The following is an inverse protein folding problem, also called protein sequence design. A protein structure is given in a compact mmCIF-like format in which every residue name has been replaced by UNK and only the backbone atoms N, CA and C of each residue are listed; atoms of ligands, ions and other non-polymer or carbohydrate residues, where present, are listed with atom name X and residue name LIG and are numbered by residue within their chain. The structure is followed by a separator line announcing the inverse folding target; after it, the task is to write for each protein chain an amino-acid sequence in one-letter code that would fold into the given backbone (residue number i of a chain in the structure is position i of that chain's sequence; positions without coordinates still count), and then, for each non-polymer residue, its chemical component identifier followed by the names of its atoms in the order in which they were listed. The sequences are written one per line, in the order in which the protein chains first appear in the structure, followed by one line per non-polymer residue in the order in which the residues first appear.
data_IF_100580892872
#
_entry.id   IF_100580892872
#
_cell.length_a   1.000
_cell.length_b   1.000
_cell.length_c   1.000
_cell.angle_alpha   90.00
_cell.angle_beta   90.00
_cell.angle_gamma   90.00
#
_symmetry.space_group_name_H-M   'P 1'
#
loop_
_entity.id
_entity.type
_entity.pdbx_description
1 polymer ?
#
# COMPACT_ATOMS: atom_id res chain seq x y z
N UNK A 1 -13.76 39.03 35.90
CA UNK A 1 -14.01 37.81 35.99
C UNK A 1 -12.60 36.99 37.20
N UNK A 2 -13.17 36.16 38.11
CA UNK A 2 -12.06 35.82 38.88
C UNK A 2 -10.98 34.57 38.16
N UNK A 3 -9.72 34.94 37.77
CA UNK A 3 -9.02 34.00 37.56
C UNK A 3 -8.79 32.67 38.19
N UNK A 4 -9.70 31.58 38.09
CA UNK A 4 -9.41 30.50 38.47
C UNK A 4 -8.92 29.13 37.79
N UNK A 5 -7.63 29.00 37.73
CA UNK A 5 -6.64 27.78 36.90
C UNK A 5 -7.05 26.89 37.39
N UNK A 6 -8.21 26.08 35.84
CA UNK A 6 -9.09 25.03 35.98
C UNK A 6 -7.34 23.71 35.94
N UNK A 7 -8.12 22.69 36.50
CA UNK A 7 -7.05 21.40 36.74
C UNK A 7 -7.93 20.53 36.43
N UNK A 8 -7.18 19.61 35.55
CA UNK A 8 -7.82 18.51 34.88
C UNK A 8 -7.91 17.56 35.80
N UNK A 9 -9.18 17.50 36.70
CA UNK A 9 -9.24 16.92 37.79
C UNK A 9 -10.94 16.22 37.55
N UNK A 10 -10.70 14.58 37.65
CA UNK A 10 -12.19 14.16 38.02
C UNK A 10 -12.77 13.69 39.40
N UNK A 11 -13.08 15.18 40.70
CA UNK A 11 -13.69 14.79 41.70
C UNK A 11 -14.35 15.01 42.06
N UNK A 12 -15.45 14.31 43.45
CA UNK A 12 -16.48 14.42 43.63
C UNK A 12 -17.28 15.98 43.97
N UNK A 13 -18.07 16.59 43.50
CA UNK A 13 -18.76 17.76 43.80
C UNK A 13 -19.28 17.72 44.78
N UNK A 14 -18.96 18.38 45.49
CA UNK A 14 -19.18 18.91 46.60
C UNK A 14 -20.79 19.43 47.16
N UNK A 15 -21.15 18.92 48.19
CA UNK A 15 -22.99 19.54 48.37
C UNK A 15 -22.40 20.62 49.64
N UNK A 16 -23.12 21.80 49.19
CA UNK A 16 -23.30 22.96 50.16
C UNK A 16 -24.64 22.28 51.48
N UNK A 17 -24.10 22.15 52.63
CA UNK A 17 -24.82 21.98 53.80
C UNK A 17 -25.08 23.38 54.37
N UNK A 18 -26.46 22.87 55.53
CA UNK A 18 -26.83 24.26 56.06
C UNK A 18 -25.61 24.80 57.52
N UNK A 19 -24.82 23.93 57.30
CA UNK A 19 -23.78 24.26 58.58
C UNK A 19 -22.34 25.27 57.81
N UNK A 20 -22.55 24.98 56.46
CA UNK A 20 -21.33 25.78 55.56
C UNK A 20 -21.79 27.15 55.38
N UNK A 21 -20.70 28.07 56.55
CA UNK A 21 -20.34 29.29 56.06
C UNK A 21 -20.25 29.88 54.52
N UNK A 22 -21.06 31.12 54.28
CA UNK A 22 -21.19 31.28 52.58
C UNK A 22 -19.68 32.34 52.50
N UNK A 23 -18.64 31.66 52.53
CA UNK A 23 -17.19 32.51 52.48
C UNK A 23 -17.22 31.81 50.87
N UNK A 24 -16.73 33.34 50.51
CA UNK A 24 -16.39 33.45 48.63
C UNK A 24 -14.68 33.53 48.87
N UNK A 25 -14.27 33.83 47.50
CA UNK A 25 -12.65 33.95 47.39
C UNK A 25 -11.97 32.49 46.94
N UNK A 26 -10.58 32.44 46.49
CA UNK A 26 -10.38 31.34 45.14
C UNK A 26 -10.73 29.78 45.86
N UNK A 27 -10.92 29.67 47.74
CA UNK A 27 -10.57 28.73 47.96
C UNK A 27 -11.78 28.74 49.12
N UNK A 28 -12.76 29.49 48.67
CA UNK A 28 -14.28 29.73 49.58
C UNK A 28 -14.77 28.56 49.17
N UNK A 29 -15.98 28.47 50.82
CA UNK A 29 -16.80 27.34 50.28
C UNK A 29 -17.64 27.38 49.54
N UNK A 30 -18.33 27.99 49.26
CA UNK A 30 -19.26 28.82 48.30
C UNK A 30 -19.02 28.75 46.92
N UNK A 31 -17.14 28.67 46.86
CA UNK A 31 -16.76 28.67 44.92
C UNK A 31 -16.01 27.04 44.90
N UNK A 32 -16.31 26.18 45.86
CA UNK A 32 -16.08 24.60 46.45
C UNK A 32 -16.40 24.08 45.00
N UNK A 33 -17.53 24.03 44.76
CA UNK A 33 -18.74 23.52 43.54
C UNK A 33 -18.54 24.08 42.22
N UNK A 34 -18.63 25.46 41.83
CA UNK A 34 -18.03 25.97 40.95
C UNK A 34 -16.45 25.62 40.32
N UNK A 35 -15.64 25.23 41.27
CA UNK A 35 -14.30 25.11 40.71
C UNK A 35 -14.60 23.66 40.70
N UNK A 36 -15.31 22.70 41.34
CA UNK A 36 -15.14 21.12 40.54
C UNK A 36 -15.35 20.71 39.35
N UNK A 37 -16.40 21.83 38.88
CA UNK A 37 -17.37 21.33 37.84
C UNK A 37 -16.49 22.04 36.76
N UNK A 38 -15.39 23.04 36.49
CA UNK A 38 -15.14 23.61 35.54
C UNK A 38 -13.46 22.37 35.43
N UNK A 39 -13.49 22.07 36.96
CA UNK A 39 -12.16 21.45 36.60
C UNK A 39 -12.98 19.71 35.96
N UNK A 40 -13.78 19.07 36.45
CA UNK A 40 -14.30 18.30 35.49
C UNK A 40 -14.79 18.53 33.96
N UNK A 41 -15.16 19.75 33.67
CA UNK A 41 -14.94 19.94 32.61
C UNK A 41 -13.31 20.38 31.34
N UNK A 42 -12.94 20.66 31.96
CA UNK A 42 -11.66 20.86 32.09
C UNK A 42 -11.05 18.94 31.19
N UNK A 43 -11.25 18.44 32.11
CA UNK A 43 -11.20 17.13 32.31
C UNK A 43 -11.79 16.21 31.48
N UNK A 44 -12.84 16.73 31.23
CA UNK A 44 -14.14 15.76 29.65
C UNK A 44 -13.12 16.73 27.96
N UNK A 45 -13.03 17.69 28.39
CA UNK A 45 -12.39 18.36 27.24
C UNK A 45 -10.48 17.81 26.75
N UNK A 46 -10.16 17.43 27.43
CA UNK A 46 -8.85 17.03 27.48
C UNK A 46 -9.28 15.18 26.53
N UNK A 47 -9.80 14.69 27.37
CA UNK A 47 -9.93 13.48 26.73
C UNK A 47 -10.91 13.81 25.63
N UNK A 48 -11.58 14.19 25.12
CA UNK A 48 -12.19 14.93 23.63
C UNK A 48 -11.12 15.33 22.92
N UNK A 49 -10.53 16.14 23.56
CA UNK A 49 -9.44 16.44 22.46
C UNK A 49 -8.35 15.46 21.82
N UNK A 50 -7.61 15.12 22.91
CA UNK A 50 -6.89 13.41 22.98
C UNK A 50 -7.44 12.76 21.73
N UNK A 51 -8.90 12.23 21.77
CA UNK A 51 -9.32 11.51 20.69
C UNK A 51 -9.17 12.25 19.54
N UNK A 52 -9.82 13.44 19.50
CA UNK A 52 -9.60 14.37 17.92
C UNK A 52 -8.28 14.07 17.40
N UNK A 53 -7.64 13.97 18.21
CA UNK A 53 -5.82 13.87 17.94
C UNK A 53 -5.84 13.08 17.57
N UNK A 54 -5.97 11.76 18.21
CA UNK A 54 -6.05 10.65 17.50
C UNK A 54 -6.54 9.85 15.94
N UNK A 55 -7.31 10.96 15.75
CA UNK A 55 -7.99 10.40 14.74
C UNK A 55 -7.35 11.67 13.62
N UNK A 56 -6.36 12.12 13.83
CA UNK A 56 -5.23 13.35 13.03
C UNK A 56 -5.58 14.38 12.45
N UNK A 57 -7.31 14.82 13.55
CA UNK A 57 -7.91 16.46 13.60
C UNK A 57 -7.28 17.07 14.86
N UNK A 58 -7.29 18.61 14.15
CA UNK A 58 -7.06 19.45 15.29
C UNK A 58 -8.21 19.99 15.88
N UNK A 59 -7.99 19.47 17.54
CA UNK A 59 -9.45 20.37 17.75
C UNK A 59 -9.84 22.01 17.81
N UNK A 60 -11.21 22.06 17.46
CA UNK A 60 -11.72 23.05 17.04
C UNK A 60 -12.89 23.12 17.96
N UNK A 61 -12.87 24.30 18.94
CA UNK A 61 -14.09 24.65 19.91
C UNK A 61 -15.65 25.28 18.68
N UNK A 62 -14.93 25.42 17.67
CA UNK A 62 -16.07 26.24 16.64
C UNK A 62 -17.05 24.93 16.12
N UNK A 63 -16.07 23.92 16.11
CA UNK A 63 -16.98 22.98 14.75
C UNK A 63 -17.40 21.40 16.03
N UNK A 64 -18.79 21.29 16.04
CA UNK A 64 -19.72 20.93 16.97
C UNK A 64 -20.16 19.32 16.46
N UNK A 65 -18.86 18.90 15.13
CA UNK A 65 -19.39 17.19 15.21
C UNK A 65 -17.92 16.60 15.21
N UNK A 66 -16.85 17.82 15.32
CA UNK A 66 -15.36 16.72 15.69
C UNK A 66 -15.10 15.62 16.14
N UNK A 67 -16.27 15.38 17.30
CA UNK A 67 -15.79 14.12 17.98
C UNK A 67 -16.58 12.87 17.03
N UNK A 68 -17.63 13.14 16.69
CA UNK A 68 -18.07 12.14 15.75
C UNK A 68 -17.16 11.98 14.59
N UNK A 69 -16.75 12.67 13.79
CA UNK A 69 -15.78 12.38 12.57
C UNK A 69 -14.55 11.63 13.17
N UNK A 70 -14.06 11.92 14.44
CA UNK A 70 -12.98 11.45 15.26
C UNK A 70 -13.05 9.54 15.08
N UNK A 71 -14.27 9.59 15.92
CA UNK A 71 -14.75 8.10 16.27
C UNK A 71 -15.18 7.73 14.99
N UNK A 72 -15.96 8.19 14.18
CA UNK A 72 -15.82 7.67 12.62
C UNK A 72 -14.74 7.11 11.90
N UNK A 73 -13.59 7.78 12.24
CA UNK A 73 -12.49 7.46 11.36
C UNK A 73 -11.71 6.49 12.31
N UNK A 74 -11.80 6.44 13.79
CA UNK A 74 -11.28 5.38 14.47
C UNK A 74 -11.76 3.65 14.25
N UNK A 75 -12.98 4.25 14.04
CA UNK A 75 -13.94 3.09 14.17
C UNK A 75 -13.84 2.08 12.44
N UNK A 76 -14.36 2.98 11.17
CA UNK A 76 -14.20 2.70 10.39
C UNK A 76 -13.04 2.54 9.85
N UNK A 77 -11.93 2.85 10.01
CA UNK A 77 -10.75 3.36 9.51
C UNK A 77 -9.60 3.46 10.89
N UNK A 78 -9.56 1.99 11.60
CA UNK A 78 -8.14 2.11 12.20
C UNK A 78 -7.38 2.06 11.17
N UNK A 79 -6.85 3.32 10.78
CA UNK A 79 -5.86 3.02 9.32
C UNK A 79 -4.73 1.85 9.80
N UNK A 80 -5.11 1.10 9.14
CA UNK A 80 -3.76 -0.33 8.92
C UNK A 80 -2.49 0.47 7.83
N UNK A 81 -1.88 1.23 8.57
CA UNK A 81 -0.83 1.77 8.99
C UNK A 81 0.63 0.66 8.19
N UNK A 82 1.22 0.93 7.02
CA UNK A 82 1.59 -0.01 6.26
C UNK A 82 0.96 -0.91 5.46
N UNK A 83 -0.02 -0.85 5.17
CA UNK A 83 -0.53 -1.66 4.70
C UNK A 83 -1.66 -1.73 3.29
N UNK A 84 -1.89 -2.14 2.24
CA UNK A 84 -1.89 -1.58 0.67
C UNK A 84 -3.20 -1.33 0.37
N UNK A 85 -3.77 -0.50 -0.43
CA UNK A 85 -4.57 -0.40 -0.72
C UNK A 85 -4.52 0.78 -2.00
N UNK A 86 -6.11 0.63 -3.03
CA UNK A 86 -5.61 1.03 -4.39
C UNK A 86 -6.07 2.30 -4.34
N UNK A 87 -5.65 3.31 -5.15
CA UNK A 87 -5.59 5.08 -5.37
C UNK A 87 -6.16 5.42 -6.78
N UNK A 88 -7.18 5.84 -6.75
CA UNK A 88 -7.09 6.26 -8.44
C UNK A 88 -7.03 7.55 -8.63
N UNK A 89 -5.76 8.24 -8.18
CA UNK A 89 -5.46 9.38 -8.66
C UNK A 89 -3.90 9.49 -8.80
N UNK A 90 -3.51 10.52 -9.60
CA UNK A 90 -1.98 10.89 -9.86
C UNK A 90 -1.08 10.97 -8.92
N UNK A 91 -1.47 11.32 -7.73
CA UNK A 91 -0.81 11.40 -6.50
C UNK A 91 -0.96 10.89 -5.24
N UNK A 92 -0.43 9.76 -4.67
CA UNK A 92 -0.38 9.62 -2.83
C UNK A 92 -1.42 10.92 -2.55
N UNK A 93 -3.03 9.95 -1.72
CA UNK A 93 -3.18 11.17 -1.23
C UNK A 93 -2.22 11.55 0.08
N UNK A 94 -2.78 12.72 0.83
CA UNK A 94 -2.13 13.56 2.21
C UNK A 94 -2.00 12.00 2.82
N UNK A 95 -0.93 11.83 3.49
CA UNK A 95 -0.72 11.01 4.73
C UNK A 95 -0.44 9.43 4.08
N UNK A 96 -0.29 9.44 2.60
CA UNK A 96 0.30 8.48 2.04
C UNK A 96 1.38 8.57 1.00
N UNK A 97 2.01 7.18 0.48
CA UNK A 97 3.07 6.63 -0.14
C UNK A 97 2.55 5.88 -1.11
N UNK A 98 3.60 5.78 -2.90
CA UNK A 98 3.13 5.00 -3.39
C UNK A 98 4.37 4.14 -2.70
N UNK A 99 4.16 2.28 -3.49
CA UNK A 99 5.00 1.38 -2.89
C UNK A 99 6.61 1.52 -4.09
N UNK A 100 7.07 2.37 -3.90
CA UNK A 100 8.03 2.91 -5.29
C UNK A 100 9.79 2.07 -4.43
N UNK A 101 9.54 1.86 -3.59
CA UNK A 101 11.04 1.65 -2.89
C UNK A 101 12.06 2.49 -2.19
N UNK A 102 11.30 3.33 -1.57
CA UNK A 102 12.17 4.51 -1.25
C UNK A 102 12.36 3.98 -0.09
N UNK A 103 13.61 4.59 0.39
CA UNK A 103 14.24 4.61 1.67
C UNK A 103 13.59 5.66 2.43
N UNK A 104 13.18 5.28 3.90
CA UNK A 104 12.20 6.29 4.63
C UNK A 104 12.77 6.58 6.35
N UNK A 105 12.91 7.62 6.58
CA UNK A 105 13.44 7.64 8.06
C UNK A 105 12.70 7.17 9.22
N UNK A 106 13.26 5.98 10.20
CA UNK A 106 12.20 6.24 11.43
C UNK A 106 12.02 6.90 12.64
N UNK A 107 13.07 8.00 12.08
CA UNK A 107 12.32 9.12 13.01
C UNK A 107 11.24 9.98 12.52
N UNK A 108 11.17 10.20 10.91
CA UNK A 108 10.22 10.96 10.18
C UNK A 108 8.84 10.16 10.95
N UNK A 109 8.91 9.16 9.96
CA UNK A 109 7.84 8.00 9.78
C UNK A 109 7.94 6.62 10.90
N UNK A 110 7.93 7.57 12.55
CA UNK A 110 8.01 6.53 13.79
C UNK A 110 6.30 5.98 13.82
N UNK A 111 5.76 6.59 13.66
CA UNK A 111 4.03 5.71 13.86
C UNK A 111 4.16 4.78 12.67
N UNK A 112 4.28 4.58 11.46
CA UNK A 112 4.80 3.59 10.16
C UNK A 112 5.71 2.69 11.14
N UNK A 113 6.95 3.33 11.22
CA UNK A 113 7.86 1.81 11.89
C UNK A 113 7.18 1.30 13.10
N UNK A 114 6.59 1.82 13.88
CA UNK A 114 6.09 0.94 15.24
C UNK A 114 4.92 0.48 14.75
N UNK A 115 4.14 0.32 13.50
CA UNK A 115 2.99 -0.21 12.94
C UNK A 115 3.38 -1.45 12.45
N UNK A 116 4.83 -1.38 11.56
CA UNK A 116 5.38 -2.23 10.87
C UNK A 116 6.24 -3.06 11.56
N UNK A 117 6.48 -3.33 13.02
CA UNK A 117 7.50 -3.31 14.22
C UNK A 117 6.04 -4.56 15.07
N UNK A 118 5.35 -3.65 15.19
CA UNK A 118 3.82 -4.58 15.63
C UNK A 118 3.69 -6.32 15.38
N UNK A 119 3.92 -7.28 16.34
CA UNK A 119 3.56 -8.34 16.20
C UNK A 119 2.07 -8.74 15.71
N UNK A 120 1.38 -7.89 15.87
CA UNK A 120 -0.35 -7.91 15.74
C UNK A 120 -0.84 -8.07 14.71
N UNK A 121 0.26 -6.85 13.68
CA UNK A 121 -0.03 -6.64 11.90
C UNK A 121 0.53 -7.60 11.38
N UNK A 122 1.58 -8.75 12.26
CA UNK A 122 2.35 -9.84 10.99
C UNK A 122 2.70 -9.20 10.03
N UNK A 123 3.39 -8.31 10.17
CA UNK A 123 4.04 -7.81 8.97
C UNK A 123 5.52 -8.14 8.31
N UNK A 124 5.89 -8.85 7.27
CA UNK A 124 7.00 -8.89 7.24
C UNK A 124 8.04 -8.13 6.93
N UNK A 125 9.54 -7.90 7.82
CA UNK A 125 10.22 -7.09 7.43
C UNK A 125 11.52 -7.97 7.31
N UNK A 126 12.22 -7.89 6.02
CA UNK A 126 13.68 -8.23 5.72
C UNK A 126 14.77 -7.76 5.98
N UNK A 127 15.72 -8.37 5.59
CA UNK A 127 17.01 -7.08 5.16
C UNK A 127 17.60 -6.70 4.38
N UNK A 128 17.94 -5.70 4.14
CA UNK A 128 17.52 -4.94 3.37
C UNK A 128 18.97 -4.96 2.24
N UNK A 129 19.85 -6.51 2.36
CA UNK A 129 20.48 -7.40 1.59
C UNK A 129 19.40 -8.40 1.06
N UNK A 130 18.76 -8.93 1.50
CA UNK A 130 17.45 -9.34 1.48
C UNK A 130 16.38 -8.72 -0.15
N UNK A 131 15.90 -7.64 0.44
CA UNK A 131 15.35 -6.75 -0.45
C UNK A 131 15.97 -6.67 -1.63
N UNK A 132 17.61 -6.28 -1.41
CA UNK A 132 18.12 -5.78 -2.92
C UNK A 132 18.31 -7.53 -3.61
N UNK A 133 18.46 -8.48 -3.21
CA UNK A 133 18.64 -9.45 -3.74
C UNK A 133 16.93 -10.43 -4.49
N UNK A 134 16.09 -9.17 -4.99
CA UNK A 134 15.05 -8.85 -5.49
C UNK A 134 13.51 -9.46 -4.65
N UNK A 135 13.59 -9.19 -3.45
CA UNK A 135 12.36 -9.64 -2.02
C UNK A 135 12.19 -8.03 -2.52
N UNK A 136 11.74 -7.75 -3.19
CA UNK A 136 11.27 -5.97 -3.44
C UNK A 136 10.14 -6.01 -3.34
N UNK A 137 8.78 -6.81 -2.76
CA UNK A 137 7.69 -6.72 -2.55
C UNK A 137 7.67 -6.98 -0.88
N UNK A 138 8.64 -6.91 -0.01
CA UNK A 138 8.73 -7.01 1.47
C UNK A 138 8.97 -5.55 2.06
N UNK A 139 8.42 -5.06 2.82
CA UNK A 139 9.34 -3.94 3.95
C UNK A 139 10.72 -4.38 4.06
N UNK A 140 11.82 -3.56 4.17
CA UNK A 140 13.23 -3.54 4.47
C UNK A 140 13.72 -2.96 5.78
N UNK A 141 14.16 -3.82 6.53
CA UNK A 141 14.65 -3.03 8.07
C UNK A 141 15.88 -2.25 7.79
N UNK A 142 16.13 -1.73 6.37
CA UNK A 142 17.16 -0.50 5.79
C UNK A 142 18.59 -1.30 6.48
N UNK A 143 19.56 0.08 7.05
CA UNK A 143 20.93 0.54 7.56
C UNK A 143 20.43 -0.58 9.10
N UNK A 144 19.49 -0.75 9.21
CA UNK A 144 19.03 -1.81 10.65
C UNK A 144 19.34 -1.27 11.76
N UNK A 145 19.13 0.44 11.23
CA UNK A 145 18.83 1.77 12.66
C UNK A 145 18.44 2.81 12.58
N UNK A 146 18.61 3.60 11.43
CA UNK A 146 18.52 5.20 11.12
C UNK A 146 17.00 4.90 10.03
N UNK A 147 16.64 3.80 9.73
CA UNK A 147 16.50 3.92 8.24
C UNK A 147 15.55 2.49 7.87
N UNK A 148 14.52 2.25 7.09
CA UNK A 148 13.55 1.68 6.59
C UNK A 148 13.29 1.72 5.25
N UNK A 149 12.69 0.35 4.62
CA UNK A 149 12.74 1.07 2.70
C UNK A 149 11.21 0.25 2.47
N UNK A 150 10.48 0.75 1.91
CA UNK A 150 9.18 0.44 1.35
C UNK A 150 9.35 -0.75 0.29
N UNK A 151 8.32 -1.65 0.03
CA UNK A 151 8.24 -2.33 -0.97
C UNK A 151 8.21 -1.22 -2.19
N UNK A 152 8.40 -2.03 -3.35
CA UNK A 152 8.62 -1.78 -4.67
C UNK A 152 7.87 -2.46 -5.47
N UNK A 153 6.79 -2.29 -5.93
CA UNK A 153 6.06 -3.15 -6.86
C UNK A 153 5.39 -2.40 -7.76
N UNK A 154 6.01 -1.30 -8.25
CA UNK A 154 5.35 -0.63 -10.01
C UNK A 154 5.67 -1.12 -11.03
N UNK A 155 4.28 -1.35 -12.16
CA UNK A 155 4.43 -1.65 -12.64
C UNK A 155 4.40 -3.42 -13.12
N UNK A 156 4.06 -3.62 -11.82
CA UNK A 156 4.33 -5.59 -11.90
C UNK A 156 2.73 -6.00 -11.60
N UNK A 157 2.57 -7.26 -11.96
CA UNK A 157 0.87 -8.16 -11.50
C UNK A 157 1.76 -8.41 -10.32
N UNK A 158 0.67 -8.31 -8.87
CA UNK A 158 0.69 -8.91 -7.86
C UNK A 158 -0.27 -9.89 -8.20
N UNK A 159 0.63 -11.40 -7.40
CA UNK A 159 -0.34 -12.65 -7.10
C UNK A 159 -0.25 -12.92 -6.45
N UNK A 160 -1.39 -13.89 -5.46
CA UNK A 160 -1.35 -14.85 -4.22
C UNK A 160 -0.25 -15.16 -3.96
N UNK A 161 0.77 -14.92 -2.88
CA UNK A 161 1.45 -16.10 -2.31
C UNK A 161 0.87 -17.56 -2.06
N UNK A 162 1.39 -18.73 -2.46
CA UNK A 162 1.57 -20.06 -2.63
C UNK A 162 2.26 -20.21 -0.85
N UNK A 163 1.74 -20.06 0.08
CA UNK A 163 2.37 -20.23 1.55
C UNK A 163 2.62 -21.64 1.83
N UNK A 164 1.84 -22.72 0.54
CA UNK A 164 2.12 -24.19 1.21
C UNK A 164 3.32 -24.40 0.25
N UNK A 165 3.78 -23.64 -0.78
CA UNK A 165 4.85 -23.86 -1.88
C UNK A 165 4.59 -25.18 -2.85
N UNK A 166 3.11 -25.76 -3.17
CA UNK A 166 3.06 -26.93 -3.76
C UNK A 166 2.71 -26.62 -5.19
N UNK A 167 2.96 -25.18 -5.87
CA UNK A 167 2.79 -25.00 -6.94
C UNK A 167 3.98 -24.64 -7.48
N UNK A 168 4.61 -23.45 -6.05
CA UNK A 168 6.15 -22.89 -6.52
C UNK A 168 6.61 -22.66 -5.62
N UNK A 169 7.57 -24.13 -5.11
CA UNK A 169 8.23 -24.31 -3.77
C UNK A 169 9.35 -23.48 -4.08
N UNK A 170 9.49 -22.84 -4.97
CA UNK A 170 10.98 -22.34 -4.65
C UNK A 170 10.56 -20.60 -4.45
N UNK A 171 9.67 -20.61 -4.35
CA UNK A 171 8.61 -18.99 -4.23
C UNK A 171 8.50 -18.31 -2.23
N UNK A 172 9.34 -17.40 -2.46
CA UNK A 172 9.14 -16.83 -1.13
C UNK A 172 8.06 -15.73 -0.83
N UNK A 173 7.82 -15.02 0.03
CA UNK A 173 6.45 -13.72 0.30
C UNK A 173 7.87 -12.68 -0.51
N UNK A 174 7.27 -11.95 -0.97
CA UNK A 174 7.82 -10.78 -1.63
C UNK A 174 8.70 -11.09 -3.09
N UNK A 175 9.14 -11.93 -3.28
CA UNK A 175 9.81 -12.09 -4.60
C UNK A 175 9.63 -11.76 -5.89
N UNK A 176 10.50 -10.97 -6.34
CA UNK A 176 10.06 -10.78 -7.92
C UNK A 176 9.95 -12.05 -8.81
N UNK A 177 9.35 -11.53 -9.99
CA UNK A 177 9.02 -12.85 -10.71
C UNK A 177 9.05 -11.99 -11.83
N UNK A 178 10.58 -12.19 -13.14
CA UNK A 178 10.03 -12.06 -14.51
C UNK A 178 9.45 -12.59 -15.18
N UNK A 179 9.15 -11.90 -16.06
CA UNK A 179 8.01 -12.46 -17.07
C UNK A 179 8.15 -13.62 -17.81
N UNK A 180 7.51 -14.86 -18.57
CA UNK A 180 7.87 -15.91 -18.39
C UNK A 180 6.43 -16.15 -19.15
N UNK A 181 6.82 -16.75 -20.63
CA UNK A 181 5.69 -17.38 -20.87
C UNK A 181 5.99 -19.53 -20.92
N UNK A 182 4.64 -19.55 -21.24
CA UNK A 182 5.12 -21.44 -21.03
C UNK A 182 5.76 -21.60 -22.11
N UNK A 183 6.85 -22.83 -22.04
CA UNK A 183 7.94 -23.48 -23.00
C UNK A 183 6.75 -24.22 -24.25
N UNK A 184 6.97 -23.55 -25.45
CA UNK A 184 6.76 -24.33 -26.60
C UNK A 184 7.44 -24.35 -27.76
N UNK A 185 7.43 -25.82 -28.16
CA UNK A 185 8.02 -26.64 -28.56
C UNK A 185 7.44 -27.26 -29.95
N UNK A 186 8.67 -27.25 -31.07
CA UNK A 186 7.91 -27.95 -32.19
C UNK A 186 8.87 -28.11 -33.42
N UNK A 187 8.76 -28.90 -34.18
CA UNK A 187 10.07 -29.18 -35.23
C UNK A 187 9.39 -29.37 -37.06
N UNK A 188 9.98 -28.86 -37.60
CA UNK A 188 9.91 -28.57 -38.54
C UNK A 188 10.55 -29.77 -39.88
N UNK A 189 10.25 -30.84 -40.12
CA UNK A 189 11.34 -31.80 -40.72
C UNK A 189 11.16 -30.98 -42.36
N UNK A 190 11.82 -31.93 -43.66
CA UNK A 190 11.91 -31.58 -44.90
C UNK A 190 10.67 -31.37 -45.68
N UNK A 191 10.70 -30.29 -45.23
CA UNK A 191 9.91 -29.64 -46.47
C UNK A 191 10.15 -29.80 -47.81
N UNK A 192 9.37 -30.58 -48.64
CA UNK A 192 9.44 -30.64 -50.05
C UNK A 192 8.39 -30.68 -50.71
N UNK A 193 8.76 -29.46 -51.75
CA UNK A 193 7.49 -28.73 -52.55
C UNK A 193 7.55 -29.52 -54.18
N UNK A 194 7.16 -30.40 -54.88
CA UNK A 194 7.01 -31.26 -55.95
C UNK A 194 6.07 -30.55 -56.64
N UNK A 195 4.94 -29.72 -56.81
CA UNK A 195 4.19 -29.51 -57.51
C UNK A 195 3.50 -28.44 -57.90
N UNK A 196 3.41 -27.47 -56.74
CA UNK A 196 2.97 -26.41 -56.71
C UNK A 196 3.07 -25.38 -55.60
N UNK A 197 3.92 -24.12 -55.74
CA UNK A 197 4.31 -23.06 -54.55
C UNK A 197 2.86 -22.99 -53.64
N UNK A 198 2.69 -23.38 -52.36
CA UNK A 198 1.66 -23.20 -51.30
C UNK A 198 2.44 -22.06 -50.46
N UNK A 199 1.64 -21.00 -50.72
CA UNK A 199 1.69 -20.01 -49.93
C UNK A 199 1.57 -19.94 -48.44
N UNK A 200 2.73 -20.03 -47.41
CA UNK A 200 2.55 -19.80 -45.94
C UNK A 200 1.12 -18.99 -45.40
N UNK A 201 0.37 -19.56 -44.44
CA UNK A 201 -0.32 -18.43 -43.83
C UNK A 201 -0.36 -18.47 -42.75
N UNK A 202 -0.86 -17.61 -42.13
CA UNK A 202 -1.11 -17.15 -40.20
C UNK A 202 0.35 -16.49 -40.37
N UNK A 203 1.10 -17.28 -38.99
CA UNK A 203 2.39 -16.16 -39.11
C UNK A 203 3.53 -16.43 -40.00
N UNK A 204 3.46 -17.01 -40.89
CA UNK A 204 4.66 -17.63 -41.71
C UNK A 204 4.27 -16.70 -43.14
N UNK A 205 5.36 -16.17 -43.13
CA UNK A 205 5.24 -15.83 -44.56
C UNK A 205 7.01 -15.79 -45.11
N UNK A 206 6.98 -16.08 -46.58
CA UNK A 206 7.54 -16.10 -47.60
C UNK A 206 8.78 -14.61 -48.12
N UNK A 207 9.93 -14.98 -47.01
CA UNK A 207 10.99 -13.44 -46.92
C UNK A 207 11.59 -13.53 -48.26
N UNK A 208 11.69 -14.74 -49.27
CA UNK A 208 12.80 -14.84 -50.45
C UNK A 208 12.66 -15.72 -50.75
N UNK A 209 12.84 -15.84 -52.26
CA UNK A 209 13.02 -17.54 -53.11
C UNK A 209 13.72 -17.10 -54.00
N UNK A 210 14.41 -18.48 -54.47
CA UNK A 210 15.36 -18.61 -54.99
C UNK A 210 15.23 -19.92 -55.82
N UNK A 211 15.59 -19.77 -57.34
CA UNK A 211 16.17 -21.13 -57.80
C UNK A 211 15.20 -21.88 -59.15
N UNK A 212 15.23 -22.35 -59.77
CA UNK A 212 14.55 -23.29 -60.74
C UNK A 212 15.54 -24.72 -60.81
N UNK A 213 14.43 -25.79 -59.86
CA UNK A 213 15.50 -26.94 -59.46
C UNK A 213 14.97 -27.51 -61.33
N UNK A 214 16.66 -28.15 -61.45
CA UNK A 214 16.67 -28.41 -62.71
C UNK A 214 15.16 -29.91 -62.85
N UNK A 215 14.54 -29.55 -63.85
CA UNK A 215 13.34 -30.76 -64.27
C UNK A 215 12.51 -30.69 -63.68
N UNK A 216 11.88 -29.39 -63.24
CA UNK A 216 10.39 -29.98 -62.36
C UNK A 216 9.75 -27.97 -61.79
N UNK A 217 10.74 -26.82 -62.15
CA UNK A 217 9.58 -25.67 -61.88
C UNK A 217 9.77 -25.00 -60.48
N UNK A 218 10.12 -26.13 -59.48
CA UNK A 218 10.13 -26.01 -58.17
C UNK A 218 10.95 -24.72 -57.47
N UNK A 219 10.68 -24.20 -56.61
CA UNK A 219 11.00 -23.13 -55.99
C UNK A 219 11.23 -23.10 -54.41
N UNK A 220 12.48 -22.55 -53.71
CA UNK A 220 13.02 -22.47 -53.06
C UNK A 220 12.32 -21.53 -52.31
N UNK A 221 11.74 -21.39 -50.87
CA UNK A 221 11.23 -20.52 -50.41
C UNK A 221 12.26 -20.44 -48.61
N UNK A 222 12.37 -19.10 -48.13
CA UNK A 222 12.52 -18.92 -47.08
C UNK A 222 11.70 -18.30 -46.10
N UNK A 223 11.07 -18.82 -45.26
CA UNK A 223 9.80 -19.05 -44.45
C UNK A 223 10.14 -18.22 -43.18
N UNK A 224 9.75 -17.26 -42.46
CA UNK A 224 9.75 -16.52 -41.18
C UNK A 224 8.86 -16.97 -40.69
N UNK A 225 8.59 -16.62 -38.99
CA UNK A 225 7.86 -16.81 -38.35
C UNK A 225 7.83 -15.80 -37.66
N UNK A 226 6.31 -14.74 -37.72
CA UNK A 226 6.29 -13.46 -36.92
C UNK A 226 4.42 -13.50 -36.81
N UNK A 227 4.36 -13.79 -35.31
CA UNK A 227 2.92 -13.59 -34.39
C UNK A 227 2.40 -12.13 -35.22
N UNK A 228 2.75 -11.23 -35.54
CA UNK A 228 2.30 -9.61 -35.61
C UNK A 228 1.45 -9.48 -36.77
N UNK A 229 1.44 -10.89 -37.24
CA UNK A 229 0.68 -10.87 -38.48
C UNK A 229 -0.55 -11.77 -38.51
N UNK A 230 -0.77 -12.48 -36.97
CA UNK A 230 -2.16 -13.17 -37.46
C UNK A 230 -3.06 -12.18 -35.62
N UNK A 231 -1.99 -11.62 -34.83
CA UNK A 231 -2.28 -11.40 -33.46
C UNK A 231 -2.07 -9.94 -33.25
N UNK A 232 -2.27 -9.79 -32.32
CA UNK A 232 -1.87 -8.23 -31.24
C UNK A 232 -0.49 -8.74 -30.69
N UNK A 233 0.71 -7.98 -31.63
CA UNK A 233 1.67 -7.98 -30.49
C UNK A 233 2.33 -6.86 -29.84
N UNK A 234 3.41 -6.82 -28.77
CA UNK A 234 3.99 -5.75 -28.37
C UNK A 234 5.40 -6.07 -27.28
N UNK A 235 6.05 -5.38 -27.34
CA UNK A 235 7.46 -5.84 -26.90
C UNK A 235 7.65 -6.65 -25.10
N UNK A 236 5.85 -6.21 -24.93
CA UNK A 236 5.72 -6.98 -23.54
C UNK A 236 4.23 -7.52 -23.58
N UNK A 237 4.58 -9.10 -22.88
CA UNK A 237 3.53 -9.99 -23.22
C UNK A 237 2.77 -9.64 -21.89
N UNK A 238 1.31 -9.41 -21.84
CA UNK A 238 0.25 -8.74 -21.26
C UNK A 238 -1.07 -9.13 -21.39
N UNK A 239 -1.85 -9.25 -20.11
CA UNK A 239 -3.43 -9.37 -20.80
C UNK A 239 -4.13 -7.75 -20.91
N UNK A 240 -4.85 -7.12 -21.34
CA UNK A 240 -5.70 -5.94 -21.13
C UNK A 240 -5.28 -5.59 -19.66
N UNK A 241 -5.44 -4.17 -18.55
CA UNK A 241 -5.47 -4.27 -17.89
C UNK A 241 -5.69 -2.57 -17.70
N UNK A 242 -5.45 -2.14 -16.40
CA UNK A 242 -5.82 -0.66 -16.00
C UNK A 242 -5.06 -0.35 -14.61
N UNK A 243 -4.24 1.11 -15.31
CA UNK A 243 -3.02 1.19 -13.92
C UNK A 243 -3.86 2.24 -13.39
N UNK A 244 -3.90 1.55 -11.71
CA UNK A 244 -4.48 1.75 -10.31
C UNK A 244 -2.81 2.44 -9.82
N UNK A 245 -2.89 3.39 -8.65
CA UNK A 245 -1.73 3.64 -7.94
C UNK A 245 -1.98 2.41 -6.79
N UNK A 246 -1.13 2.11 -6.34
CA UNK A 246 -0.99 1.11 -5.06
C UNK A 246 -0.40 1.75 -4.11
N UNK A 247 -0.96 2.19 -2.55
CA UNK A 247 -0.47 3.11 -2.06
C UNK A 247 -0.51 2.65 -0.66
N UNK A 248 0.26 3.21 0.59
CA UNK A 248 0.17 3.09 2.30
C UNK A 248 -0.68 4.12 2.92
N UNK A 249 -0.38 3.94 3.73
CA UNK A 249 -1.13 5.25 4.79
C UNK A 249 0.48 5.16 5.68
N UNK A 250 1.29 6.37 5.96
CA UNK A 250 2.29 6.39 7.06
C UNK A 250 1.84 7.62 7.97
N UNK A 251 0.29 7.95 8.29
CA UNK A 251 0.02 8.71 9.36
C UNK A 251 -1.86 8.66 9.36
#
# INVERSE_FOLDING_TARGET
MADFTDTEEWSPIYQLTTADAVKGGALGKSNTQPRQLANRTAWIKTQIDNAITAAGLTPDATVLDQLAIAIQTLALGGKNIGVPYWHMGDTPPVGSMAFTGQLLSRTVYETLWEALNNADNNITVISDADWLAGRTGCWSAGDGSTTFRAPKVLGDFLRVWDSTGLIDDSRVLGSFQDFAVENATGSVGGVRNDNASYEPTGPFAVTASAGNFTNGGALMSWIDFDLSRSINTSTETRPRNTAWMLCFRYQ
#
